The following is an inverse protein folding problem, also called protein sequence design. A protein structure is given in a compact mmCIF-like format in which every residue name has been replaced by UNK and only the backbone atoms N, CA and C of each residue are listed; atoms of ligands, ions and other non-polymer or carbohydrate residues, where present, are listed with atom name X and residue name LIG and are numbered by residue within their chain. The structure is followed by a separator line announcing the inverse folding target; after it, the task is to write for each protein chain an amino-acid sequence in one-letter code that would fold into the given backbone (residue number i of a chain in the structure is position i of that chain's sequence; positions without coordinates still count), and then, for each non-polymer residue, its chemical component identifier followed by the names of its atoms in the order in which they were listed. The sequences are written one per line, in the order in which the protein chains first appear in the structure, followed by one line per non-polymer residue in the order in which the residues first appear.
data_IF_942622798477
#
_entry.id   IF_942622798477
#
_cell.length_a   1.000
_cell.length_b   1.000
_cell.length_c   1.000
_cell.angle_alpha   90.00
_cell.angle_beta   90.00
_cell.angle_gamma   90.00
#
_symmetry.space_group_name_H-M   'P 1'
#
loop_
_entity.id
_entity.type
_entity.pdbx_description
1 polymer ?
#
# COMPACT_ATOMS: atom_id res chain seq x y z
N UNK A 1 -22.23 3.03 0.75
CA UNK A 1 -20.51 3.65 0.48
C UNK A 1 -19.63 3.73 1.54
N UNK A 2 -18.42 3.78 1.67
CA UNK A 2 -17.61 3.59 2.70
C UNK A 2 -17.89 5.49 3.23
N UNK A 3 -18.09 6.33 1.64
CA UNK A 3 -18.03 7.52 2.03
C UNK A 3 -19.52 8.10 3.04
N UNK A 4 -20.25 7.48 3.67
CA UNK A 4 -21.86 7.41 4.30
C UNK A 4 -21.24 7.36 5.91
N UNK A 5 -19.87 6.45 6.11
CA UNK A 5 -19.73 6.30 7.11
C UNK A 5 -18.31 7.46 7.86
N UNK A 6 -18.35 8.15 8.71
CA UNK A 6 -17.44 9.10 9.58
C UNK A 6 -15.56 8.05 9.55
N UNK A 7 -15.12 7.51 8.41
CA UNK A 7 -14.56 6.87 8.49
C UNK A 7 -13.44 7.18 7.66
N UNK A 8 -11.84 7.32 8.03
CA UNK A 8 -10.58 7.54 6.97
C UNK A 8 -10.14 6.59 6.56
N UNK A 9 -10.38 6.52 5.11
CA UNK A 9 -9.63 5.44 4.27
C UNK A 9 -8.16 5.82 3.70
N UNK A 10 -7.26 5.20 4.25
CA UNK A 10 -5.91 5.08 3.45
C UNK A 10 -5.56 3.50 2.79
N UNK A 11 -4.85 3.47 1.68
CA UNK A 11 -4.15 3.03 1.19
C UNK A 11 -2.87 2.94 1.46
N UNK A 12 -1.62 1.77 1.41
CA UNK A 12 -0.74 1.36 1.90
C UNK A 12 0.41 0.76 0.60
N UNK A 13 1.31 0.87 0.70
CA UNK A 13 2.51 0.38 -0.14
C UNK A 13 3.45 0.66 0.09
N UNK A 14 4.89 0.07 -0.35
CA UNK A 14 6.48 0.59 -0.58
C UNK A 14 6.63 1.47 -0.99
N UNK A 15 5.63 2.11 -2.07
CA UNK A 15 6.25 3.04 -3.12
C UNK A 15 6.85 3.92 -2.36
N UNK A 16 7.79 5.13 -3.49
CA UNK A 16 8.18 5.76 -3.00
C UNK A 16 6.86 7.31 -2.92
N UNK A 17 6.96 8.56 -2.48
CA UNK A 17 6.22 9.21 -2.14
C UNK A 17 6.06 10.12 -3.93
N UNK A 18 6.68 10.01 -4.66
CA UNK A 18 6.52 10.36 -5.89
C UNK A 18 5.70 9.52 -6.44
N UNK A 19 5.74 8.24 -6.71
CA UNK A 19 4.69 7.82 -7.31
C UNK A 19 3.54 7.38 -7.06
N UNK A 20 2.95 7.48 -5.49
CA UNK A 20 1.80 7.86 -5.27
C UNK A 20 1.26 9.25 -5.40
N UNK A 21 1.95 10.31 -5.42
CA UNK A 21 1.44 11.38 -6.02
C UNK A 21 1.15 11.15 -8.00
N UNK A 22 1.68 10.63 -8.10
CA UNK A 22 1.49 10.43 -9.73
C UNK A 22 0.26 9.11 -9.80
N UNK A 23 0.49 8.68 -8.80
CA UNK A 23 -0.89 7.46 -9.25
C UNK A 23 -2.14 8.13 -8.66
N UNK A 24 -2.33 8.75 -7.59
CA UNK A 24 -3.28 10.10 -7.27
C UNK A 24 -3.97 11.07 -8.53
N UNK A 25 -2.93 11.56 -9.34
CA UNK A 25 -2.74 12.35 -9.96
C UNK A 25 -3.53 11.43 -11.54
N UNK A 26 -3.25 10.34 -11.84
CA UNK A 26 -3.24 9.47 -12.65
C UNK A 26 -4.51 9.27 -12.79
N UNK A 27 -5.29 8.67 -11.25
CA UNK A 27 -6.55 7.98 -11.44
C UNK A 27 -7.44 8.36 -10.30
N UNK A 28 -7.40 9.98 -10.09
CA UNK A 28 -8.11 11.20 -9.41
C UNK A 28 -8.54 9.74 -8.13
N UNK A 29 -7.79 9.30 -7.34
CA UNK A 29 -8.05 8.98 -5.85
C UNK A 29 -8.51 10.13 -4.85
N UNK A 30 -9.61 10.18 -3.95
CA UNK A 30 -9.99 10.87 -3.22
C UNK A 30 -9.52 10.34 -1.83
N UNK A 31 -8.05 9.48 -1.71
CA UNK A 31 -8.27 9.29 -0.41
C UNK A 31 -6.36 9.15 -0.21
N UNK A 32 -6.23 9.72 0.65
CA UNK A 32 -4.95 9.33 0.75
C UNK A 32 -3.37 8.21 0.29
N UNK A 33 -2.43 8.11 0.66
CA UNK A 33 -1.55 6.80 0.49
C UNK A 33 -0.63 6.92 1.22
N UNK A 34 -0.41 6.35 2.02
CA UNK A 34 0.63 6.33 2.78
C UNK A 34 2.06 5.30 2.20
N UNK A 35 3.40 6.12 2.59
CA UNK A 35 4.73 5.51 2.24
C UNK A 35 5.18 4.48 3.60
N UNK A 36 5.63 3.00 2.73
CA UNK A 36 6.06 2.36 4.00
C UNK A 36 7.31 1.28 3.29
N UNK A 37 8.13 2.21 2.82
CA UNK A 37 9.33 1.74 1.96
C UNK A 37 10.28 0.89 2.70
N UNK A 38 10.15 1.42 3.59
CA UNK A 38 10.82 -0.15 4.67
C UNK A 38 9.97 -1.48 5.07
N UNK A 39 8.69 -1.32 4.64
CA UNK A 39 7.46 -2.65 4.72
C UNK A 39 7.49 -2.88 6.09
N UNK A 40 7.72 -1.58 7.21
CA UNK A 40 7.13 -2.08 9.01
C UNK A 40 6.49 -1.93 9.04
N UNK A 41 5.18 -1.16 8.91
CA UNK A 41 3.69 -1.59 9.13
C UNK A 41 3.34 -3.33 8.20
N UNK A 42 4.00 -2.59 7.08
CA UNK A 42 3.15 -4.29 6.47
C UNK A 42 4.04 -5.43 7.48
N UNK A 43 5.03 -5.86 7.90
CA UNK A 43 5.69 -6.80 9.15
C UNK A 43 4.92 -6.88 10.11
N UNK A 44 4.58 -5.51 10.68
CA UNK A 44 3.97 -5.36 12.27
C UNK A 44 2.10 -6.00 11.63
N UNK A 45 1.78 -5.46 11.13
CA UNK A 45 0.74 -6.41 10.61
C UNK A 45 -0.20 -7.34 10.08
N UNK A 46 1.81 -8.21 9.74
CA UNK A 46 1.88 -9.21 8.97
C UNK A 46 1.17 -9.47 7.96
N UNK A 47 0.89 -8.49 7.11
CA UNK A 47 0.78 -8.95 5.52
C UNK A 47 1.96 -8.81 4.84
N UNK A 48 2.98 -8.44 4.93
CA UNK A 48 4.18 -8.83 4.51
C UNK A 48 4.72 -10.45 4.65
N UNK A 49 4.66 -11.28 3.54
CA UNK A 49 5.05 -12.50 3.61
C UNK A 49 5.83 -13.03 2.85
N UNK A 50 6.27 -14.64 3.06
CA UNK A 50 6.77 -15.06 1.83
C UNK A 50 5.89 -15.90 1.21
N UNK A 51 6.03 -15.25 -0.04
CA UNK A 51 5.41 -15.95 -1.69
C UNK A 51 6.68 -16.69 -2.70
N UNK A 52 5.93 -17.86 -3.21
CA UNK A 52 6.37 -18.84 -4.09
C UNK A 52 6.24 -17.94 -5.48
N UNK A 53 7.78 -17.66 -6.00
CA UNK A 53 7.54 -16.73 -7.32
C UNK A 53 8.56 -17.10 -8.12
N UNK A 54 8.05 -18.30 -9.37
CA UNK A 54 9.03 -18.91 -10.12
C UNK A 54 9.55 -19.49 -9.42
N UNK A 55 9.68 -20.41 -8.72
CA UNK A 55 10.80 -21.35 -8.12
C UNK A 55 11.33 -20.48 -6.91
N UNK A 56 11.09 -19.75 -6.78
CA UNK A 56 11.86 -19.01 -5.84
C UNK A 56 11.12 -18.06 -4.33
N UNK A 57 11.59 -18.15 -3.58
CA UNK A 57 10.50 -17.54 -2.21
C UNK A 57 11.43 -16.12 -2.02
N UNK A 58 10.48 -15.52 -2.28
CA UNK A 58 10.47 -13.46 -2.51
C UNK A 58 9.63 -13.18 -1.28
N UNK A 59 10.14 -12.44 -0.49
CA UNK A 59 9.09 -11.53 0.36
C UNK A 59 8.29 -10.50 -0.31
N UNK A 60 6.95 -9.94 0.03
CA UNK A 60 5.63 -9.54 -0.88
C UNK A 60 4.97 -9.02 0.27
N UNK A 61 4.74 -7.56 -0.21
CA UNK A 61 3.46 -7.62 0.21
C UNK A 61 2.12 -8.11 -0.84
#
# INVERSE_FOLDING_TARGET
MFNDLDVAVYGISGDSKKKHQNFIEKHGLNFDLLVDEDFKLAKETGVYQLKNHLAKKVWAL
#
